data_IF_449623577247
#
_entry.id   IF_449623577247
#
_cell.length_a   1.000
_cell.length_b   1.000
_cell.length_c   1.000
_cell.angle_alpha   90.00
_cell.angle_beta   90.00
_cell.angle_gamma   90.00
#
_symmetry.space_group_name_H-M   'P 1'
#
loop_
_entity.id
_entity.type
_entity.pdbx_description
1 polymer ?
#
# COMPACT_ATOMS: atom_id res chain seq x y z
N UNK A 1 -22.33 -65.71 -4.34
CA UNK A 1 -22.12 -64.79 -3.18
C UNK A 1 -20.75 -63.78 -3.02
N UNK A 2 -21.05 -63.37 -4.44
CA UNK A 2 -19.49 -61.95 -4.31
C UNK A 2 -19.99 -61.06 -5.10
N UNK A 3 -21.25 -60.61 -5.16
CA UNK A 3 -21.80 -59.37 -6.14
C UNK A 3 -21.68 -58.93 -5.14
N UNK A 4 -22.05 -58.88 -3.54
CA UNK A 4 -22.40 -57.45 -2.63
C UNK A 4 -21.49 -57.28 -2.28
N UNK A 5 -19.86 -57.61 -2.50
CA UNK A 5 -18.75 -57.14 -2.08
C UNK A 5 -18.32 -55.93 -2.69
N UNK A 6 -18.33 -56.07 -4.52
CA UNK A 6 -18.29 -55.16 -5.59
C UNK A 6 -19.42 -53.91 -5.43
N UNK A 7 -20.51 -54.36 -4.81
CA UNK A 7 -21.61 -53.09 -4.69
C UNK A 7 -21.22 -52.24 -3.52
N UNK A 8 -20.58 -52.64 -2.26
CA UNK A 8 -20.41 -51.67 -1.49
C UNK A 8 -19.00 -51.45 -1.81
N UNK A 9 -18.08 -52.25 -2.18
CA UNK A 9 -16.54 -51.31 -2.99
C UNK A 9 -16.91 -50.31 -3.44
N UNK A 10 -18.30 -50.45 -4.38
CA UNK A 10 -18.45 -48.88 -4.71
C UNK A 10 -18.94 -47.56 -4.90
N UNK A 11 -19.49 -47.98 -3.32
CA UNK A 11 -20.01 -46.94 -2.30
C UNK A 11 -19.00 -46.35 -1.20
N UNK A 12 -18.39 -46.95 -1.23
CA UNK A 12 -17.24 -46.70 -0.26
C UNK A 12 -16.43 -45.80 -0.45
N UNK A 13 -15.80 -46.38 -2.12
CA UNK A 13 -14.91 -45.07 -2.77
C UNK A 13 -15.63 -43.21 -2.78
N UNK A 14 -16.76 -43.53 -3.09
CA UNK A 14 -17.33 -42.21 -3.48
C UNK A 14 -17.21 -41.41 -2.08
N UNK A 15 -17.92 -42.02 -0.90
CA UNK A 15 -18.10 -41.59 0.51
C UNK A 15 -16.88 -41.24 0.47
N UNK A 16 -15.46 -41.83 0.91
CA UNK A 16 -14.10 -41.24 0.97
C UNK A 16 -13.85 -40.35 0.43
N UNK A 17 -14.04 -40.34 -1.13
CA UNK A 17 -13.63 -39.18 -1.76
C UNK A 17 -14.81 -38.05 -1.62
N UNK A 18 -15.64 -38.00 -1.57
CA UNK A 18 -16.28 -36.82 -0.69
C UNK A 18 -16.27 -36.27 0.62
N UNK A 19 -15.38 -37.17 1.60
CA UNK A 19 -15.52 -36.25 3.00
C UNK A 19 -13.56 -36.41 2.46
N UNK A 20 -13.11 -36.93 2.11
CA UNK A 20 -11.21 -36.13 1.29
C UNK A 20 -11.47 -34.72 1.16
N UNK A 21 -12.64 -34.37 0.32
CA UNK A 21 -12.68 -33.17 -0.47
C UNK A 21 -13.08 -32.18 0.26
N UNK A 22 -14.18 -32.72 1.15
CA UNK A 22 -14.49 -31.57 2.16
C UNK A 22 -13.78 -31.02 3.28
N UNK A 23 -12.76 -32.26 3.78
CA UNK A 23 -11.56 -31.64 4.59
C UNK A 23 -10.53 -30.90 4.03
N UNK A 24 -10.29 -30.87 2.85
CA UNK A 24 -9.09 -30.11 1.81
C UNK A 24 -10.12 -28.65 1.59
N UNK A 25 -11.43 -28.80 0.82
CA UNK A 25 -12.05 -27.56 0.74
C UNK A 25 -12.32 -26.55 2.06
N UNK A 26 -12.21 -27.30 3.47
CA UNK A 26 -12.23 -26.57 4.85
C UNK A 26 -10.87 -26.08 4.93
N UNK A 27 -9.70 -27.04 5.03
CA UNK A 27 -8.73 -25.84 5.09
C UNK A 27 -8.28 -25.34 4.42
N UNK A 28 -8.23 -25.33 2.70
CA UNK A 28 -7.94 -24.41 2.01
C UNK A 28 -8.51 -23.16 2.15
N UNK A 29 -10.24 -23.24 2.32
CA UNK A 29 -11.21 -22.67 2.97
C UNK A 29 -10.44 -21.57 4.27
N UNK A 30 -10.03 -22.43 5.24
CA UNK A 30 -9.70 -21.42 5.98
C UNK A 30 -8.44 -20.72 5.87
N UNK A 31 -7.32 -21.26 5.49
CA UNK A 31 -5.77 -20.60 4.98
C UNK A 31 -6.00 -19.48 4.07
N UNK A 32 -7.25 -20.02 3.05
CA UNK A 32 -7.36 -18.70 2.77
C UNK A 32 -7.89 -17.17 2.72
N UNK A 33 -8.63 -17.59 4.19
CA UNK A 33 -9.57 -16.66 4.74
C UNK A 33 -8.71 -16.03 5.51
N UNK A 34 -8.08 -16.59 6.39
CA UNK A 34 -6.78 -16.23 7.27
C UNK A 34 -5.93 -15.20 6.39
N UNK A 35 -5.36 -15.74 5.21
CA UNK A 35 -4.33 -14.46 4.02
C UNK A 35 -5.03 -13.71 4.04
N UNK A 36 -6.39 -13.73 3.27
CA UNK A 36 -7.43 -12.68 3.03
C UNK A 36 -7.23 -11.30 3.93
N UNK A 37 -7.31 -12.03 5.42
CA UNK A 37 -7.82 -11.14 6.29
C UNK A 37 -6.19 -10.14 6.55
N UNK A 38 -4.93 -10.95 6.50
CA UNK A 38 -4.19 -10.24 6.61
C UNK A 38 -3.77 -9.40 5.66
N UNK A 39 -3.84 -9.78 4.59
CA UNK A 39 -3.71 -8.46 3.59
C UNK A 39 -4.44 -8.13 3.00
N UNK A 40 -5.77 -7.60 3.36
CA UNK A 40 -6.86 -6.13 3.82
C UNK A 40 -6.47 -5.33 4.94
N UNK A 41 -5.76 -6.17 5.95
CA UNK A 41 -5.15 -5.52 7.07
C UNK A 41 -3.76 -4.67 6.29
N UNK A 42 -3.34 -4.76 5.85
CA UNK A 42 -1.64 -4.52 5.50
C UNK A 42 -2.14 -3.76 4.41
N UNK A 43 -3.41 -3.91 3.74
CA UNK A 43 -3.64 -2.83 2.38
C UNK A 43 -4.27 -1.47 3.74
N UNK A 44 -5.30 -1.70 4.48
CA UNK A 44 -5.45 -0.70 5.24
C UNK A 44 -3.98 0.07 6.14
N UNK A 45 -2.80 -0.85 6.53
CA UNK A 45 -1.55 0.22 6.79
C UNK A 45 -0.96 1.04 5.87
N UNK A 46 -0.97 0.56 4.50
CA UNK A 46 -0.78 0.87 3.50
C UNK A 46 -1.30 1.98 3.15
N UNK A 47 -2.18 2.00 2.74
CA UNK A 47 -3.74 3.25 2.89
C UNK A 47 -3.32 4.29 3.81
N UNK A 48 -3.02 4.31 4.92
CA UNK A 48 -3.19 5.12 5.66
C UNK A 48 -1.61 5.64 5.79
N UNK A 49 -0.43 5.15 5.59
CA UNK A 49 0.80 5.48 5.18
C UNK A 49 0.75 6.31 3.84
N UNK A 50 0.31 5.84 2.71
CA UNK A 50 -0.67 6.75 1.59
C UNK A 50 -0.71 7.65 1.97
N UNK A 51 -1.99 7.86 2.43
CA UNK A 51 -2.61 9.45 3.04
C UNK A 51 -1.58 9.90 4.06
N UNK A 52 -1.06 9.30 4.89
CA UNK A 52 0.22 10.25 5.79
C UNK A 52 1.40 10.74 4.52
N UNK A 53 1.64 10.04 3.75
CA UNK A 53 2.40 10.73 2.55
C UNK A 53 1.73 11.98 1.90
N UNK A 54 0.31 11.56 1.70
CA UNK A 54 -0.24 12.73 0.70
C UNK A 54 -0.22 14.23 1.29
N UNK A 55 -0.61 13.80 3.20
CA UNK A 55 -0.62 15.01 4.14
C UNK A 55 0.91 15.48 4.10
N UNK A 56 2.13 14.72 4.37
CA UNK A 56 3.43 15.22 4.39
C UNK A 56 3.79 15.82 3.22
N UNK A 57 3.71 16.19 1.98
CA UNK A 57 3.82 17.30 0.80
C UNK A 57 3.98 18.11 1.13
N UNK A 58 5.02 19.00 1.13
CA UNK A 58 5.56 20.23 1.34
C UNK A 58 5.05 20.97 0.32
N UNK A 59 5.04 22.43 0.14
CA UNK A 59 4.39 23.66 -0.42
C UNK A 59 5.04 24.94 0.07
N UNK A 60 5.64 25.80 -1.07
CA UNK A 60 6.12 27.00 -0.67
C UNK A 60 4.92 28.16 0.27
N UNK A 61 5.47 28.40 0.83
CA UNK A 61 4.57 29.29 2.00
C UNK A 61 4.19 28.76 3.23
N UNK A 62 4.25 27.93 3.24
CA UNK A 62 4.23 26.95 4.86
C UNK A 62 4.59 27.83 5.90
N UNK A 63 3.73 28.04 7.04
CA UNK A 63 3.69 28.45 8.36
C UNK A 63 5.04 27.22 8.87
N UNK A 64 5.75 27.89 10.10
CA UNK A 64 6.75 26.72 10.84
C UNK A 64 5.79 25.75 11.42
N UNK A 65 5.15 25.98 12.35
CA UNK A 65 3.79 24.95 12.96
C UNK A 65 3.24 24.36 11.78
N UNK A 66 3.20 24.34 10.71
CA UNK A 66 2.41 23.02 9.25
C UNK A 66 3.57 22.56 8.88
N UNK A 67 4.92 23.08 8.84
CA UNK A 67 6.01 22.07 8.73
C UNK A 67 6.46 21.11 9.66
N UNK A 68 6.68 21.46 11.17
CA UNK A 68 6.67 20.33 12.39
C UNK A 68 5.15 19.81 12.27
N UNK A 69 4.01 19.46 11.80
CA UNK A 69 3.07 18.53 11.88
C UNK A 69 3.02 17.48 10.01
N UNK A 70 3.81 18.20 9.03
CA UNK A 70 3.79 17.66 8.47
C UNK A 70 5.15 16.54 8.21
N UNK A 71 5.82 16.82 8.95
CA UNK A 71 6.97 15.94 9.39
C UNK A 71 6.64 15.35 10.15
N UNK A 72 5.87 15.51 11.58
CA UNK A 72 5.06 14.42 12.35
C UNK A 72 4.25 13.06 11.11
N UNK A 73 3.84 13.94 10.11
CA UNK A 73 2.76 13.11 9.35
C UNK A 73 3.56 12.18 8.57
N UNK A 74 4.89 12.54 8.15
CA UNK A 74 6.36 11.91 7.23
C UNK A 74 6.47 10.73 8.14
N UNK A 75 6.77 11.25 9.11
CA UNK A 75 7.41 9.70 10.16
C UNK A 75 6.74 9.01 10.29
N UNK A 76 5.16 9.29 10.51
CA UNK A 76 4.36 8.34 10.70
C UNK A 76 3.99 7.15 9.38
N UNK A 77 4.22 7.81 8.25
CA UNK A 77 3.95 7.04 6.81
C UNK A 77 5.27 6.22 6.98
N UNK A 78 6.68 6.55 7.58
CA UNK A 78 7.72 5.34 7.33
C UNK A 78 7.04 4.91 8.25
N UNK A 79 6.62 4.80 9.48
CA UNK A 79 7.04 3.85 10.65
C UNK A 79 5.73 3.04 10.09
N UNK A 80 4.97 3.33 9.34
CA UNK A 80 3.89 2.48 8.61
C UNK A 80 4.61 1.56 7.61
N UNK A 81 5.37 1.98 6.75
CA UNK A 81 6.08 1.53 5.81
C UNK A 81 7.11 0.83 6.22
N UNK A 82 8.09 0.93 7.65
CA UNK A 82 8.48 -0.13 7.59
C UNK A 82 8.52 -1.18 8.66
N UNK A 83 6.68 -1.06 9.28
CA UNK A 83 6.25 -2.34 9.54
C UNK A 83 5.52 -3.40 8.74
N UNK A 84 5.18 -3.03 7.71
CA UNK A 84 4.19 -3.26 6.85
C UNK A 84 4.23 -3.41 5.14
N UNK A 85 5.64 -2.72 4.68
CA UNK A 85 5.91 -2.50 3.11
C UNK A 85 7.18 -3.85 3.27
N UNK A 86 7.04 -3.99 1.79
CA UNK A 86 8.03 -4.95 1.65
C UNK A 86 9.50 -4.46 1.52
N UNK A 87 10.37 -4.69 1.52
CA UNK A 87 11.48 -4.39 0.92
C UNK A 87 12.23 -3.54 0.26
N UNK A 88 11.45 -3.17 -0.82
CA UNK A 88 11.93 -2.27 -1.87
C UNK A 88 11.10 -0.77 -1.51
N UNK A 89 10.04 -1.48 -1.05
CA UNK A 89 9.36 0.01 -0.34
C UNK A 89 9.92 0.47 0.96
N UNK A 90 10.35 -0.21 1.66
CA UNK A 90 11.29 0.35 2.86
C UNK A 90 12.63 1.36 2.15
N UNK A 91 13.51 0.99 1.09
CA UNK A 91 14.92 1.14 0.46
C UNK A 91 14.04 2.30 -0.47
N UNK A 92 12.98 2.45 -0.46
CA UNK A 92 12.04 3.86 -1.27
C UNK A 92 12.23 4.87 -0.09
N UNK A 93 11.42 4.36 1.25
CA UNK A 93 10.92 4.81 2.36
C UNK A 93 12.53 5.78 2.72
N UNK A 94 13.46 4.85 2.84
CA UNK A 94 14.84 5.12 3.45
C UNK A 94 15.43 6.14 3.01
N UNK A 95 15.46 6.73 1.31
CA UNK A 95 16.01 7.71 -0.05
C UNK A 95 14.79 8.91 1.12
N UNK A 96 13.75 9.48 1.14
CA UNK A 96 13.12 10.09 1.65
C UNK A 96 13.90 10.66 2.29
N UNK A 97 14.18 9.78 3.57
CA UNK A 97 14.55 9.93 5.15
C UNK A 97 15.72 10.32 4.75
N UNK A 98 16.95 10.36 3.89
CA UNK A 98 17.80 10.48 3.69
C UNK A 98 18.03 11.78 3.10
N UNK A 99 17.45 11.83 1.85
CA UNK A 99 17.27 13.64 1.48
C UNK A 99 16.58 14.50 2.40
N UNK A 100 16.00 14.31 3.74
CA UNK A 100 15.12 15.09 4.31
C UNK A 100 16.36 15.24 5.47
N UNK A 101 17.19 14.27 5.43
CA UNK A 101 17.95 14.57 6.63
C UNK A 101 19.38 15.47 6.12
N UNK A 102 19.33 15.26 4.52
CA UNK A 102 20.74 16.12 3.45
C UNK A 102 20.09 17.64 3.65
N UNK A 103 18.70 18.14 4.46
CA UNK A 103 17.89 19.31 3.54
C UNK A 103 18.20 19.40 2.33
N UNK A 104 18.36 18.64 0.91
CA UNK A 104 17.56 18.73 -0.47
C UNK A 104 16.72 19.32 -0.69
N UNK A 105 17.12 20.30 -1.46
CA UNK A 105 15.66 21.35 -1.40
C UNK A 105 14.74 21.46 -2.49
N UNK A 106 14.96 19.52 -2.55
CA UNK A 106 14.01 18.88 -3.63
C UNK A 106 13.58 17.34 -3.07
N UNK A 107 12.69 17.03 -2.40
CA UNK A 107 12.73 15.58 -2.27
C UNK A 107 11.13 15.30 -2.87
N UNK A 108 11.58 14.28 -4.01
CA UNK A 108 10.49 13.89 -5.00
C UNK A 108 10.00 12.17 -4.04
N UNK A 109 8.70 12.61 -3.66
CA UNK A 109 7.95 11.75 -2.88
C UNK A 109 7.46 10.97 -4.14
N UNK A 110 7.65 10.98 -5.01
CA UNK A 110 6.45 10.42 -6.54
C UNK A 110 6.69 8.69 -6.23
N UNK A 111 8.00 8.31 -6.65
CA UNK A 111 8.39 7.12 -6.85
C UNK A 111 7.95 6.62 -5.07
N UNK A 112 7.94 6.48 -4.45
CA UNK A 112 7.89 6.37 -2.96
C UNK A 112 5.91 5.86 -2.87
N UNK A 113 5.40 6.95 -3.54
CA UNK A 113 4.10 6.88 -3.20
C UNK A 113 3.59 6.37 -4.64
N UNK A 114 4.37 5.67 -5.56
CA UNK A 114 3.78 5.24 -6.54
C UNK A 114 4.05 3.84 -6.23
N UNK A 115 5.30 3.29 -5.13
CA UNK A 115 5.75 2.64 -4.93
C UNK A 115 4.15 1.77 -3.51
N UNK A 116 3.99 2.85 -2.93
CA UNK A 116 3.04 2.41 -1.87
C UNK A 116 1.61 2.27 -2.42
N UNK A 117 1.20 2.93 -3.50
CA UNK A 117 0.10 2.18 -4.00
C UNK A 117 -0.07 1.35 -4.87
N UNK A 118 1.10 1.05 -5.47
CA UNK A 118 1.43 -0.18 -6.25
C UNK A 118 1.32 -1.78 -5.33
N UNK A 119 1.79 -1.27 -4.08
CA UNK A 119 2.12 -2.53 -3.62
C UNK A 119 0.07 -2.45 -3.10
N UNK A 120 -0.57 -1.44 -2.12
CA UNK A 120 -1.56 -1.29 -1.89
C UNK A 120 -2.67 -2.38 -3.24
N UNK A 121 -2.60 -2.16 -4.20
CA UNK A 121 -3.41 -2.40 -5.33
C UNK A 121 -2.92 -4.12 -5.43
N UNK A 122 -1.88 -4.36 -4.86
CA UNK A 122 -1.05 -5.91 -5.29
C UNK A 122 -2.18 -6.60 -3.90
N UNK A 123 -1.77 -5.91 -2.74
CA UNK A 123 -2.59 -6.46 -1.30
C UNK A 123 -3.95 -6.55 -1.80
N UNK A 124 -4.45 -5.73 -2.28
CA UNK A 124 -6.16 -6.19 -2.78
C UNK A 124 -6.58 -6.68 -3.88
N UNK A 125 -5.77 -7.65 -4.61
CA UNK A 125 -5.69 -8.58 -6.03
C UNK A 125 -6.17 -7.82 -6.84
N UNK A 126 -5.67 -6.23 -6.90
CA UNK A 126 -5.69 -5.39 -8.18
C UNK A 126 -4.52 -5.34 -8.99
N UNK A 127 -5.01 -5.11 -10.38
CA UNK A 127 -3.66 -4.82 -11.42
C UNK A 127 -3.26 -3.99 -10.89
N UNK A 128 -1.84 -4.02 -11.28
CA UNK A 128 -0.78 -2.70 -11.50
C UNK A 128 -1.12 -1.41 -12.39
N UNK A 129 -1.18 -0.41 -11.46
CA UNK A 129 -0.87 1.15 -12.29
C UNK A 129 0.17 1.21 -13.13
N UNK A 130 0.23 1.29 -14.51
CA UNK A 130 1.44 1.59 -14.73
C UNK A 130 1.53 3.20 -15.23
N UNK A 131 0.91 4.03 -14.49
CA UNK A 131 0.91 5.51 -14.63
C UNK A 131 1.54 5.60 -13.31
N UNK A 132 3.06 6.88 -13.12
CA UNK A 132 3.43 7.52 -12.04
C UNK A 132 2.50 8.16 -11.03
N UNK A 133 2.52 8.37 -10.28
CA UNK A 133 1.65 9.44 -9.16
C UNK A 133 2.12 10.49 -9.45
N UNK A 134 1.03 11.07 -10.75
CA UNK A 134 1.84 12.74 -11.02
C UNK A 134 0.62 13.52 -9.65
N UNK A 135 1.53 14.43 -9.11
CA UNK A 135 0.87 15.67 -8.30
C UNK A 135 0.83 16.48 -9.21
N UNK A 136 -0.49 17.56 -9.30
CA UNK A 136 -0.18 19.16 -10.24
C UNK A 136 0.65 19.81 -8.96
N UNK A 137 1.40 19.57 -9.11
CA UNK A 137 2.16 20.82 -8.26
C UNK A 137 1.62 22.46 -8.92
N UNK A 138 0.68 23.09 -7.97
CA UNK A 138 0.12 24.01 -8.42
C UNK A 138 1.69 25.64 -8.07
N UNK A 139 2.07 25.62 -9.15
CA UNK A 139 3.30 27.02 -9.23
C UNK A 139 2.42 27.98 -9.22
N UNK A 140 2.08 28.57 -7.66
CA UNK A 140 1.40 29.74 -7.73
C UNK A 140 2.78 30.70 -8.50
N UNK A 141 2.40 30.84 -9.73
CA UNK A 141 3.40 32.27 -10.57
C UNK A 141 3.10 33.35 -9.44
N UNK A 142 3.92 34.23 -8.92
CA UNK A 142 3.95 35.49 -8.52
C UNK A 142 4.01 35.98 -9.63
N UNK A 143 2.78 36.20 -9.99
CA UNK A 143 2.27 37.69 -10.82
C UNK A 143 2.05 38.65 -10.02
N UNK A 144 2.66 38.96 -9.18
CA UNK A 144 2.79 40.12 -7.81
C UNK A 144 3.81 41.01 -9.10
N UNK A 145 3.35 41.51 -10.27
CA UNK A 145 4.01 42.60 -10.69
C UNK A 145 3.70 43.97 -10.16
N UNK A 146 4.28 44.34 -9.08
CA UNK A 146 4.46 45.94 -9.50
C UNK A 146 3.86 46.20 -10.21
N UNK A 147 2.54 47.37 -10.24
CA UNK A 147 2.26 48.25 -11.11
C UNK A 147 2.01 49.46 -9.93
N UNK A 148 3.33 50.15 -9.10
CA UNK A 148 2.87 51.41 -9.06
C UNK A 148 4.36 51.74 -8.73
N UNK A 149 4.73 52.62 -9.79
CA UNK A 149 5.13 53.83 -10.03
C UNK A 149 5.64 54.40 -11.21
N UNK A 150 4.92 54.86 -11.87
CA UNK A 150 5.43 55.80 -13.18
C UNK A 150 5.00 57.14 -13.28
N UNK A 151 5.43 58.60 -12.61
CA UNK A 151 5.08 59.36 -13.11
C UNK A 151 4.28 60.64 -12.21
#
# INVERSE_FOLDING_TARGET
MNDAAGFLAGLVTPILSGLVAALLTYFFGERSAKQRRRDEWRANKLSEAYNALCYAIEYQGMTDEQLVAKKASLEKAINMIDLYGSKELKSAANKVVEAYARRDDWISYMPLMTLVRDEFRKAMGMEKLDLPVNFIIFHQSDSGQDVTNQG
#
